data_IF_706772961380
#
_entry.id   IF_706772961380
#
_cell.length_a   1.000
_cell.length_b   1.000
_cell.length_c   1.000
_cell.angle_alpha   90.00
_cell.angle_beta   90.00
_cell.angle_gamma   90.00
#
_symmetry.space_group_name_H-M   'P 1'
#
loop_
_entity.id
_entity.type
_entity.pdbx_description
1 polymer ?
#
# COMPACT_ATOMS: atom_id res chain seq x y z
N UNK A 1 2.43 -8.14 -38.42
CA UNK A 1 2.80 -8.60 -36.83
C UNK A 1 2.83 -10.19 -36.75
N UNK A 2 3.82 -10.74 -35.88
CA UNK A 2 4.42 -12.17 -36.34
C UNK A 2 3.76 -12.82 -35.57
N UNK A 3 3.39 -13.91 -35.73
CA UNK A 3 2.19 -15.05 -34.90
C UNK A 3 2.93 -15.41 -33.68
N UNK A 4 4.03 -15.85 -33.69
CA UNK A 4 4.43 -15.96 -32.30
C UNK A 4 4.32 -14.31 -31.19
N UNK A 5 4.74 -13.21 -32.09
CA UNK A 5 4.24 -12.00 -31.03
C UNK A 5 3.01 -11.93 -30.75
N UNK A 6 2.13 -12.34 -31.32
CA UNK A 6 0.75 -12.29 -31.12
C UNK A 6 0.56 -13.40 -29.82
N UNK A 7 1.00 -14.86 -29.76
CA UNK A 7 0.94 -15.76 -29.14
C UNK A 7 1.49 -14.99 -27.72
N UNK A 8 3.00 -14.84 -27.80
CA UNK A 8 3.40 -14.06 -26.26
C UNK A 8 2.72 -13.13 -25.99
N UNK A 9 2.20 -12.11 -26.55
CA UNK A 9 1.50 -11.00 -25.83
C UNK A 9 -0.02 -11.66 -25.32
N UNK A 10 -0.51 -12.54 -26.07
CA UNK A 10 -1.62 -12.77 -25.27
C UNK A 10 -1.89 -14.19 -23.96
N UNK A 11 -0.49 -14.81 -24.18
CA UNK A 11 0.04 -15.57 -22.71
C UNK A 11 -0.01 -14.62 -21.49
N UNK A 12 0.88 -13.39 -22.21
CA UNK A 12 1.70 -12.59 -21.06
C UNK A 12 0.22 -11.61 -20.38
N UNK A 13 -0.63 -11.36 -20.76
CA UNK A 13 -2.06 -10.81 -20.92
C UNK A 13 -3.00 -11.96 -19.88
N UNK A 14 -3.32 -12.98 -20.21
CA UNK A 14 -3.64 -14.26 -19.52
C UNK A 14 -3.23 -14.34 -18.06
N UNK A 15 -1.44 -14.60 -18.00
CA UNK A 15 -1.24 -14.59 -16.99
C UNK A 15 -1.03 -13.19 -15.89
N UNK A 16 -1.03 -11.92 -16.48
CA UNK A 16 -1.80 -10.70 -15.42
C UNK A 16 -2.78 -10.80 -14.81
N UNK A 17 -3.74 -11.67 -15.84
CA UNK A 17 -5.23 -12.09 -15.42
C UNK A 17 -5.48 -12.71 -14.17
N UNK A 18 -4.78 -13.75 -14.14
CA UNK A 18 -4.42 -14.62 -12.75
C UNK A 18 -4.71 -14.06 -11.55
N UNK A 19 -3.82 -13.19 -11.64
CA UNK A 19 -3.35 -12.81 -10.16
C UNK A 19 -3.87 -11.38 -9.61
N UNK A 20 -5.35 -10.85 -10.02
CA UNK A 20 -5.97 -9.81 -10.08
C UNK A 20 -7.46 -9.90 -9.66
N UNK A 21 -7.80 -10.80 -7.96
CA UNK A 21 -8.98 -10.20 -7.63
C UNK A 21 -8.68 -10.70 -5.82
N UNK A 22 -8.33 -9.56 -5.80
CA UNK A 22 -8.16 -8.97 -3.79
C UNK A 22 -9.34 -8.65 -3.55
N UNK A 23 -10.41 -9.33 -3.09
CA UNK A 23 -12.10 -9.18 -2.98
C UNK A 23 -11.25 -9.68 -1.11
N UNK A 24 -11.54 -8.26 -0.76
CA UNK A 24 -11.46 -8.12 0.72
C UNK A 24 -10.53 -8.82 1.41
N UNK A 25 -9.09 -8.49 0.87
CA UNK A 25 -8.04 -8.46 1.94
C UNK A 25 -8.42 -7.48 3.17
N UNK A 26 -8.02 -7.84 4.16
CA UNK A 26 -8.63 -7.02 5.91
C UNK A 26 -7.69 -5.62 5.57
N UNK A 27 -8.26 -4.58 5.40
CA UNK A 27 -7.53 -3.61 5.19
C UNK A 27 -6.68 -2.60 6.30
N UNK A 28 -6.21 -3.69 6.94
CA UNK A 28 -4.80 -3.35 7.78
C UNK A 28 -4.02 -3.86 7.06
N UNK A 29 -3.09 -2.67 6.60
CA UNK A 29 -2.10 -2.47 6.32
C UNK A 29 -1.76 -3.27 4.60
N UNK A 30 -2.31 -2.07 3.93
CA UNK A 30 -2.32 -2.47 2.39
C UNK A 30 -0.52 -1.91 2.50
N UNK A 31 0.36 -3.68 1.94
CA UNK A 31 1.21 -2.94 1.64
C UNK A 31 1.77 -2.07 1.07
N UNK A 32 2.78 -1.09 2.10
CA UNK A 32 2.90 0.40 1.17
C UNK A 32 3.75 0.25 -0.06
N UNK A 33 2.52 0.28 -0.99
CA UNK A 33 3.21 0.18 -2.95
C UNK A 33 4.27 1.08 -3.09
N UNK A 34 5.69 0.83 -2.65
CA UNK A 34 6.27 2.25 -2.29
C UNK A 34 6.93 2.56 -4.10
N UNK A 35 5.86 2.99 -4.20
CA UNK A 35 6.60 3.32 -6.09
C UNK A 35 6.30 4.95 -5.89
N UNK A 36 7.63 5.19 -6.48
CA UNK A 36 8.02 6.53 -7.03
C UNK A 36 6.61 7.14 -7.94
N UNK A 37 6.78 8.57 -7.89
CA UNK A 37 6.13 9.66 -8.91
C UNK A 37 6.09 9.16 -9.85
N UNK A 38 7.40 8.53 -10.86
CA UNK A 38 7.32 7.72 -12.31
C UNK A 38 6.34 6.60 -12.46
N UNK A 39 6.75 5.36 -11.27
CA UNK A 39 6.25 4.31 -11.26
C UNK A 39 4.36 4.77 -11.03
N UNK A 40 4.20 5.44 -9.90
CA UNK A 40 2.46 5.77 -10.26
C UNK A 40 1.76 6.34 -11.36
N UNK A 41 2.75 7.64 -11.94
CA UNK A 41 2.49 8.57 -13.43
C UNK A 41 2.21 6.80 -14.57
N UNK A 42 3.00 5.87 -14.68
CA UNK A 42 3.19 4.96 -15.44
C UNK A 42 2.16 3.78 -15.01
N UNK A 43 1.24 4.22 -14.20
CA UNK A 43 0.02 2.64 -13.44
C UNK A 43 0.97 2.11 -12.32
N UNK A 44 1.88 2.04 -12.15
CA UNK A 44 2.45 1.34 -11.13
C UNK A 44 3.30 0.48 -11.61
N UNK A 45 3.91 0.39 -12.81
CA UNK A 45 4.89 -0.06 -13.41
C UNK A 45 6.25 -0.09 -13.08
N UNK A 46 6.69 -1.27 -12.93
CA UNK A 46 8.54 -1.40 -12.15
C UNK A 46 9.73 -0.39 -12.60
N UNK A 47 8.81 -0.70 -13.76
CA UNK A 47 10.16 0.18 -15.36
C UNK A 47 10.51 1.67 -14.45
N UNK A 48 9.69 2.41 -13.50
CA UNK A 48 9.04 3.51 -13.22
C UNK A 48 10.30 3.54 -12.05
N UNK A 49 10.98 2.89 -11.25
CA UNK A 49 11.68 2.78 -10.84
C UNK A 49 13.50 2.76 -11.60
N UNK A 50 13.38 2.34 -12.57
CA UNK A 50 14.79 2.35 -13.80
C UNK A 50 15.47 3.21 -12.84
N UNK A 51 17.27 2.92 -12.62
CA UNK A 51 18.13 3.41 -12.44
C UNK A 51 18.05 4.45 -10.86
N UNK A 52 17.25 4.09 -10.03
CA UNK A 52 17.42 4.61 -8.85
C UNK A 52 17.23 3.71 -7.74
N UNK A 53 17.29 4.30 -6.67
CA UNK A 53 17.22 3.64 -4.99
C UNK A 53 16.25 2.73 -5.37
N UNK A 54 14.93 3.35 -5.52
CA UNK A 54 13.45 2.87 -5.31
C UNK A 54 13.30 1.11 -6.16
N UNK A 55 14.04 1.03 -6.93
CA UNK A 55 14.81 -0.52 -7.95
C UNK A 55 14.67 -1.34 -6.64
N UNK A 56 15.06 -0.92 -5.70
CA UNK A 56 15.55 -2.09 -4.29
C UNK A 56 14.37 -3.02 -3.80
N UNK A 57 13.29 -2.68 -3.41
CA UNK A 57 12.25 -3.28 -3.56
C UNK A 57 11.11 -3.40 -4.48
N UNK A 58 11.17 -3.08 -5.51
CA UNK A 58 9.94 -3.45 -6.74
C UNK A 58 11.00 -4.44 -7.92
N UNK A 59 12.40 -4.38 -8.31
CA UNK A 59 12.84 -5.08 -9.10
C UNK A 59 14.61 -4.32 -9.32
N UNK A 60 15.55 -5.26 -8.40
CA UNK A 60 16.67 -5.07 -8.31
C UNK A 60 17.40 -4.82 -9.04
N UNK A 61 17.33 -5.58 -10.36
CA UNK A 61 18.03 -5.61 -11.51
C UNK A 61 17.73 -4.42 -12.20
N UNK A 62 16.47 -3.14 -11.94
CA UNK A 62 16.45 -1.86 -12.70
C UNK A 62 17.76 -1.15 -12.02
N UNK A 63 18.59 -1.58 -11.00
CA UNK A 63 19.52 -0.26 -11.08
C UNK A 63 20.25 0.01 -11.98
N UNK A 64 20.61 -0.44 -12.97
CA UNK A 64 21.72 -0.27 -13.98
C UNK A 64 20.56 0.01 -15.56
N UNK A 65 19.85 0.76 -14.82
CA UNK A 65 18.70 1.03 -16.40
C UNK A 65 19.07 2.10 -16.83
N UNK A 66 19.13 2.98 -15.54
CA UNK A 66 20.24 4.54 -15.91
C UNK A 66 21.51 4.74 -16.02
N UNK A 67 22.39 5.46 -16.98
CA UNK A 67 23.99 5.42 -17.12
C UNK A 67 24.68 5.35 -15.88
N UNK A 68 25.66 5.06 -16.11
CA UNK A 68 27.20 4.91 -15.51
C UNK A 68 26.88 7.07 -14.73
N UNK A 69 27.46 6.59 -13.06
CA UNK A 69 27.29 7.13 -11.78
C UNK A 69 26.64 7.42 -10.39
N UNK A 70 26.66 8.42 -9.84
CA UNK A 70 25.85 8.68 -8.80
C UNK A 70 24.17 9.02 -9.04
N UNK A 71 23.56 8.25 -8.47
CA UNK A 71 22.21 9.00 -8.18
C UNK A 71 21.70 9.10 -7.40
N UNK A 72 21.17 10.60 -7.22
CA UNK A 72 20.56 10.80 -5.97
C UNK A 72 19.06 10.69 -6.03
N UNK A 73 18.31 10.11 -5.30
CA UNK A 73 16.63 9.94 -5.20
C UNK A 73 15.85 10.33 -4.39
N UNK A 74 15.28 11.03 -4.24
CA UNK A 74 13.76 11.48 -3.56
C UNK A 74 12.15 11.05 -3.74
N UNK A 75 11.52 11.16 -2.48
CA UNK A 75 10.05 10.78 -2.69
C UNK A 75 9.38 11.11 -1.51
N UNK A 76 8.22 12.12 -1.93
CA UNK A 76 7.26 12.16 -0.88
C UNK A 76 5.95 11.89 -1.80
N UNK A 77 4.59 11.61 -0.86
CA UNK A 77 3.75 11.14 -1.19
C UNK A 77 2.49 11.68 -0.11
N UNK A 78 1.74 11.84 -0.86
CA UNK A 78 -0.12 12.21 -0.18
C UNK A 78 -0.82 11.39 -0.50
N UNK A 79 -1.65 10.87 0.27
CA UNK A 79 -2.66 10.01 -0.12
C UNK A 79 -3.78 10.23 0.60
N UNK A 80 -4.97 10.94 0.11
CA UNK A 80 -6.41 11.10 0.67
C UNK A 80 -7.14 10.25 0.51
N UNK A 81 -7.52 9.15 1.36
CA UNK A 81 -8.88 7.91 1.35
C UNK A 81 -9.90 9.08 1.87
N UNK A 82 -10.76 8.84 1.11
CA UNK A 82 -12.22 9.66 1.76
C UNK A 82 -13.50 8.25 1.41
N UNK A 83 -13.96 8.28 2.84
CA UNK A 83 -14.80 6.92 2.61
C UNK A 83 -16.02 7.18 2.75
N UNK A 84 -17.39 7.19 2.10
CA UNK A 84 -18.75 7.59 2.00
C UNK A 84 -19.78 6.43 2.21
N UNK A 85 -20.19 6.28 3.60
CA UNK A 85 -21.13 5.18 3.31
C UNK A 85 -22.77 5.64 3.42
N UNK A 86 -23.77 5.10 2.59
CA UNK A 86 -24.82 5.99 2.29
C UNK A 86 -25.85 4.68 2.26
N UNK A 87 -27.17 4.79 2.22
CA UNK A 87 -28.33 3.42 2.32
C UNK A 87 -29.18 4.83 0.88
N UNK A 88 -29.70 3.92 -0.32
CA UNK A 88 -30.50 3.96 -1.07
C UNK A 88 -31.66 4.74 -0.50
N UNK A 89 -32.53 5.73 -0.69
CA UNK A 89 -33.86 6.42 -0.01
C UNK A 89 -34.37 6.44 -1.31
N UNK A 90 -35.38 5.19 -1.08
CA UNK A 90 -36.42 4.72 -2.25
C UNK A 90 -38.30 5.86 -1.66
N UNK A 91 -38.76 6.19 -2.75
CA UNK A 91 -39.83 6.64 -2.51
C UNK A 91 -40.92 5.43 -1.80
N UNK A 92 -42.73 6.19 -1.74
CA UNK A 92 -43.49 5.40 -1.57
C UNK A 92 -43.59 4.20 -2.62
N UNK A 93 -43.43 4.59 -3.97
CA UNK A 93 -43.37 3.15 -5.20
C UNK A 93 -42.39 2.40 -5.20
N UNK A 94 -41.11 2.61 -4.49
CA UNK A 94 -39.73 2.26 -4.31
C UNK A 94 -39.05 2.59 -5.32
N UNK A 95 -39.33 3.46 -6.07
CA UNK A 95 -38.42 4.49 -6.45
C UNK A 95 -37.34 5.12 -6.05
N UNK A 96 -36.11 4.72 -6.91
CA UNK A 96 -35.05 5.35 -6.34
C UNK A 96 -35.24 7.02 -6.03
N UNK A 97 -34.87 7.67 -5.27
CA UNK A 97 -34.58 9.10 -5.00
C UNK A 97 -33.18 9.99 -4.78
N UNK A 98 -32.96 9.03 -3.82
CA UNK A 98 -31.37 9.82 -3.32
C UNK A 98 -30.50 8.68 -2.23
N UNK A 99 -29.12 8.98 -2.31
CA UNK A 99 -28.16 8.46 -1.37
C UNK A 99 -28.34 9.26 -0.24
N UNK A 100 -28.88 8.72 0.62
CA UNK A 100 -28.61 9.44 2.42
C UNK A 100 -27.26 9.10 3.31
N UNK A 101 -26.58 9.70 2.59
CA UNK A 101 -24.85 9.61 3.41
C UNK A 101 -25.28 9.92 4.62
N UNK A 102 -24.74 8.53 5.08
CA UNK A 102 -24.76 8.47 6.71
C UNK A 102 -23.57 8.61 7.91
N UNK A 103 -22.10 8.34 6.90
CA UNK A 103 -20.83 7.94 7.51
C UNK A 103 -20.05 9.02 6.21
N UNK A 104 -19.53 10.13 6.20
CA UNK A 104 -17.63 10.54 5.80
C UNK A 104 -16.78 10.77 6.06
N UNK A 105 -16.00 10.02 6.15
CA UNK A 105 -14.86 10.05 6.83
C UNK A 105 -13.29 10.02 5.69
N UNK A 106 -12.31 10.95 6.02
CA UNK A 106 -11.53 11.42 5.41
C UNK A 106 -10.26 11.21 5.95
N UNK A 107 -9.42 10.17 5.27
CA UNK A 107 -8.14 10.36 6.28
C UNK A 107 -7.05 11.09 5.17
N UNK A 108 -6.00 11.45 5.75
CA UNK A 108 -4.66 11.70 4.75
C UNK A 108 -3.73 11.23 5.94
N UNK A 109 -2.86 10.16 4.65
CA UNK A 109 -1.46 9.84 5.24
C UNK A 109 -0.46 10.61 4.42
N UNK A 110 1.02 10.51 4.68
CA UNK A 110 1.71 11.10 3.84
C UNK A 110 3.35 10.05 4.05
N UNK A 111 3.99 9.90 2.88
CA UNK A 111 4.94 9.03 3.23
C UNK A 111 6.40 9.62 2.52
N UNK A 112 7.28 9.18 2.82
CA UNK A 112 8.99 9.98 1.82
C UNK A 112 9.97 8.66 2.39
N UNK A 113 10.85 9.20 1.70
CA UNK A 113 12.48 8.53 1.45
C UNK A 113 13.05 8.99 0.12
N UNK A 114 14.41 8.74 0.64
CA UNK A 114 15.56 9.36 -0.08
C UNK A 114 16.82 7.95 0.09
N UNK A 115 17.58 7.70 -1.44
CA UNK A 115 18.37 6.74 -1.77
C UNK A 115 19.17 7.50 -2.28
N UNK A 116 20.22 6.06 -2.76
CA UNK A 116 21.53 6.72 -3.56
C UNK A 116 21.87 5.29 -4.21
N UNK A 117 21.99 5.37 -5.53
CA UNK A 117 22.35 4.64 -6.33
C UNK A 117 23.68 4.76 -7.10
N UNK A 118 24.77 3.78 -6.84
CA UNK A 118 26.56 4.44 -7.78
C UNK A 118 25.86 2.67 -8.79
N UNK A 119 26.06 3.28 -9.99
CA UNK A 119 26.21 2.60 -11.14
C UNK A 119 27.87 2.34 -11.98
N UNK A 120 27.99 1.64 -12.43
CA UNK A 120 29.13 1.44 -13.46
C UNK A 120 28.45 0.44 -14.51
N UNK A 121 29.47 0.10 -15.60
CA UNK A 121 29.21 -0.71 -16.87
C UNK A 121 28.17 -1.90 -16.89
N UNK A 122 28.79 -2.47 -15.61
CA UNK A 122 28.10 -4.06 -15.58
C UNK A 122 27.73 -4.15 -13.83
N UNK A 123 27.80 -3.26 -13.12
CA UNK A 123 27.05 -3.31 -11.62
C UNK A 123 27.01 -1.96 -10.98
N UNK A 124 25.57 -2.46 -10.03
CA UNK A 124 25.30 -1.43 -9.30
C UNK A 124 25.06 -1.08 -8.23
N UNK A 125 25.43 -0.80 -7.23
CA UNK A 125 25.07 -0.56 -5.76
C UNK A 125 23.49 0.00 -5.39
N UNK A 126 22.97 -0.04 -4.15
CA UNK A 126 21.73 0.85 -3.75
C UNK A 126 21.49 0.96 -2.06
N UNK A 127 21.32 2.02 -2.25
CA UNK A 127 20.98 2.13 -0.50
C UNK A 127 19.34 3.00 -0.01
N UNK A 128 18.64 2.83 0.94
CA UNK A 128 17.33 3.43 0.24
C UNK A 128 16.71 3.91 1.60
N UNK A 129 16.37 4.43 2.57
CA UNK A 129 15.62 4.66 3.49
C UNK A 129 14.29 5.52 2.94
N UNK A 130 13.50 4.55 3.13
CA UNK A 130 11.72 4.81 3.18
C UNK A 130 10.72 4.81 4.71
N UNK A 131 10.47 6.21 4.78
CA UNK A 131 9.21 6.23 6.47
C UNK A 131 8.20 5.95 5.74
N UNK A 132 7.87 4.15 5.41
CA UNK A 132 6.45 4.02 5.07
C UNK A 132 5.39 4.68 6.57
N UNK A 133 4.83 5.99 6.62
CA UNK A 133 4.23 7.08 7.26
C UNK A 133 2.64 6.32 7.60
N UNK A 134 2.08 6.35 8.99
CA UNK A 134 1.49 6.58 9.75
C UNK A 134 0.01 6.25 8.43
N UNK A 135 -0.58 5.07 8.95
CA UNK A 135 -1.78 5.27 8.71
C UNK A 135 -2.68 5.54 9.91
N UNK A 136 -2.70 6.34 10.10
CA UNK A 136 -3.98 7.30 10.83
C UNK A 136 -5.12 7.35 10.60
N UNK A 137 -5.48 5.77 10.24
CA UNK A 137 -7.21 5.40 10.55
C UNK A 137 -7.98 6.00 11.54
N UNK A 138 -8.60 6.66 11.80
CA UNK A 138 -9.98 7.23 12.74
C UNK A 138 -11.28 7.03 11.69
N UNK A 139 -11.58 6.17 11.72
CA UNK A 139 -13.42 5.99 11.30
C UNK A 139 -14.25 5.91 12.41
N UNK A 140 -15.42 7.09 13.17
CA UNK A 140 -16.29 7.18 13.84
C UNK A 140 -18.16 7.13 12.78
N UNK A 141 -18.53 5.66 13.24
CA UNK A 141 -19.79 6.06 12.71
C UNK A 141 -21.00 6.28 13.93
N UNK A 142 -21.51 7.44 13.41
CA UNK A 142 -22.77 7.93 14.43
C UNK A 142 -23.65 7.20 14.75
N UNK A 143 -24.19 6.64 15.82
CA UNK A 143 -25.15 5.88 16.04
C UNK A 143 -26.16 7.07 16.62
N UNK A 144 -26.99 7.24 16.12
CA UNK A 144 -28.54 8.30 16.77
C UNK A 144 -29.56 7.16 17.24
N UNK A 145 -30.29 8.35 18.24
CA UNK A 145 -31.13 7.22 18.43
C UNK A 145 -33.07 7.72 18.39
N UNK A 146 -33.47 6.41 18.15
CA UNK A 146 -34.58 6.25 17.74
C UNK A 146 -35.96 7.17 19.07
N UNK A 147 -35.43 8.12 19.87
CA UNK A 147 -36.16 8.42 20.69
C UNK A 147 -37.04 9.30 20.41
N UNK A 148 -38.18 9.39 20.53
CA UNK A 148 -39.41 10.39 19.73
C UNK A 148 -39.54 11.73 20.48
N UNK A 149 -38.53 12.20 20.61
CA UNK A 149 -38.70 14.06 20.43
C UNK A 149 -38.41 14.60 19.01
N UNK A 150 -39.31 15.41 18.72
CA UNK A 150 -39.68 15.66 17.55
C UNK A 150 -38.59 16.70 16.39
N UNK A 151 -37.51 16.98 17.15
CA UNK A 151 -36.77 18.06 16.81
C UNK A 151 -35.33 17.54 17.01
N UNK A 152 -34.76 16.47 17.82
CA UNK A 152 -33.84 16.03 18.19
C UNK A 152 -33.26 14.27 18.24
N UNK A 153 -32.95 14.17 16.77
CA UNK A 153 -31.93 12.50 16.76
C UNK A 153 -30.57 12.58 17.60
N UNK A 154 -30.68 12.52 18.75
CA UNK A 154 -29.50 12.40 19.59
C UNK A 154 -28.67 11.64 19.34
N UNK A 155 -27.45 11.77 19.40
CA UNK A 155 -26.13 10.75 19.17
C UNK A 155 -26.22 9.92 20.36
N UNK A 156 -26.67 8.57 20.45
CA UNK A 156 -26.35 7.18 20.82
C UNK A 156 -25.12 7.24 21.40
N UNK A 157 -23.96 6.89 20.62
CA UNK A 157 -22.91 6.55 20.99
C UNK A 157 -21.83 6.11 19.28
N UNK A 158 -20.72 5.73 19.18
CA UNK A 158 -20.06 5.53 17.78
C UNK A 158 -19.88 4.12 17.92
N UNK A 159 -19.77 3.45 16.69
CA UNK A 159 -18.75 2.14 15.83
C UNK A 159 -17.72 3.13 15.57
N UNK A 160 -16.55 2.34 16.39
CA UNK A 160 -15.21 2.98 16.12
C UNK A 160 -13.89 2.19 15.58
N UNK A 161 -13.34 2.45 14.56
CA UNK A 161 -12.70 1.87 14.34
C UNK A 161 -10.98 2.72 14.24
N UNK A 162 -10.00 2.62 15.21
CA UNK A 162 -8.68 3.06 14.81
C UNK A 162 -7.66 2.83 14.18
N UNK A 163 -7.03 3.03 14.17
CA UNK A 163 -5.52 2.40 13.52
C UNK A 163 -4.14 3.64 13.34
N UNK A 164 -3.29 3.02 13.95
CA UNK A 164 -2.49 3.80 13.26
C UNK A 164 -0.86 2.90 13.84
N UNK A 165 -0.15 3.63 12.58
CA UNK A 165 1.47 2.74 12.66
C UNK A 165 2.41 3.62 11.97
N UNK A 166 3.81 3.43 12.66
CA UNK A 166 4.58 4.54 12.22
C UNK A 166 5.92 2.94 11.72
N UNK A 167 6.04 2.66 10.06
CA UNK A 167 6.66 2.22 9.39
C UNK A 167 7.90 2.40 8.65
N UNK A 168 9.30 1.84 9.04
CA UNK A 168 10.38 2.46 7.93
C UNK A 168 10.62 1.49 7.75
N UNK A 169 11.72 1.62 6.42
CA UNK A 169 12.37 0.55 5.48
C UNK A 169 13.35 0.89 5.18
N UNK A 170 14.56 0.33 5.42
CA UNK A 170 15.89 0.30 4.70
C UNK A 170 16.24 -1.13 3.82
N UNK A 171 16.36 -0.42 2.84
CA UNK A 171 16.84 -1.62 1.83
C UNK A 171 18.57 -1.12 1.22
N UNK A 172 19.22 -2.26 0.94
CA UNK A 172 20.48 -2.44 0.25
C UNK A 172 20.50 -3.44 -0.36
N UNK A 173 20.76 -3.26 -1.67
CA UNK A 173 21.61 -4.01 -3.05
C UNK A 173 22.11 -3.82 -3.77
N UNK A 174 22.47 -4.34 -4.76
CA UNK A 174 23.35 -4.99 -5.73
C UNK A 174 22.66 -5.32 -6.90
N UNK A 175 23.11 -4.96 -8.46
CA UNK A 175 22.81 -5.39 -9.53
C UNK A 175 24.14 -5.64 -10.79
N UNK A 176 23.99 -6.84 -11.46
CA UNK A 176 25.08 -6.89 -11.72
C UNK A 176 24.40 -7.36 -13.47
N UNK A 177 25.04 -7.19 -14.78
CA UNK A 177 24.89 -7.50 -16.20
C UNK A 177 25.44 -8.93 -16.11
N UNK A 178 24.51 -10.00 -16.10
CA UNK A 178 25.20 -11.50 -16.43
C UNK A 178 25.32 -11.52 -18.13
N UNK A 179 25.09 -11.52 -18.47
CA UNK A 179 24.99 -11.37 -20.33
C UNK A 179 24.28 -10.40 -21.15
N UNK A 180 25.26 -9.74 -21.82
CA UNK A 180 24.66 -8.36 -22.96
C UNK A 180 23.89 -7.61 -21.67
N UNK A 181 22.80 -7.41 -22.55
CA UNK A 181 21.59 -7.01 -22.17
C UNK A 181 21.05 -7.20 -21.16
N UNK A 182 21.01 -7.86 -20.36
CA UNK A 182 20.66 -8.93 -19.06
C UNK A 182 21.11 -8.98 -17.62
N UNK A 183 20.28 -8.47 -16.67
CA UNK A 183 20.64 -7.86 -15.75
C UNK A 183 19.77 -9.06 -14.70
N UNK A 184 20.61 -8.93 -13.34
CA UNK A 184 20.09 -9.66 -12.32
C UNK A 184 20.39 -8.53 -11.22
N UNK A 185 19.74 -8.74 -10.17
CA UNK A 185 19.67 -7.56 -8.98
C UNK A 185 19.06 -8.71 -8.01
N UNK A 186 19.86 -8.52 -6.52
CA UNK A 186 19.56 -8.90 -5.19
C UNK A 186 19.07 -7.60 -4.51
N UNK A 187 18.35 -7.96 -3.30
CA UNK A 187 17.56 -6.65 -2.28
C UNK A 187 17.56 -7.67 -1.25
N UNK A 188 17.88 -6.44 -0.15
CA UNK A 188 17.32 -7.03 1.77
C UNK A 188 17.28 -5.73 1.80
N UNK A 189 15.72 -5.81 2.24
CA UNK A 189 14.95 -4.78 2.75
C UNK A 189 14.21 -5.39 4.17
N UNK A 190 15.27 -3.98 5.44
CA UNK A 190 14.95 -4.39 7.06
C UNK A 190 13.27 -3.46 6.90
N UNK A 191 12.08 -3.53 6.88
CA UNK A 191 10.82 -3.17 7.80
C UNK A 191 10.98 -3.12 9.20
N UNK A 192 11.02 -2.13 9.52
CA UNK A 192 11.10 -2.06 11.46
C UNK A 192 9.80 -0.94 11.55
N UNK A 193 9.32 -1.02 13.19
CA UNK A 193 8.10 0.12 12.78
C UNK A 193 7.64 0.02 14.82
N UNK A 194 6.94 1.59 15.24
CA UNK A 194 6.71 0.93 16.47
C UNK A 194 5.40 2.22 16.65
N UNK A 195 4.82 2.06 17.28
CA UNK A 195 3.34 2.99 17.83
C UNK A 195 2.72 2.65 16.90
N UNK A 196 2.42 1.18 16.63
CA UNK A 196 1.42 0.41 16.22
C UNK A 196 0.01 0.24 17.15
N UNK A 197 -1.05 0.70 16.79
CA UNK A 197 -2.23 0.82 17.55
C UNK A 197 -3.48 0.62 16.63
N UNK A 198 -4.07 -0.20 17.03
CA UNK A 198 -5.53 -0.42 16.77
C UNK A 198 -6.33 -0.68 17.72
N UNK A 199 -7.35 -0.01 17.14
CA UNK A 199 -8.35 -0.20 17.76
C UNK A 199 -10.46 -0.18 16.99
N UNK A 200 -11.12 -1.36 18.15
CA UNK A 200 -12.37 -1.60 16.83
C UNK A 200 -13.40 -1.83 18.14
N UNK A 201 -14.45 -1.58 18.30
CA UNK A 201 -15.20 -1.40 19.20
C UNK A 201 -16.78 -0.18 19.26
N UNK A 202 -17.27 -0.07 20.17
CA UNK A 202 -18.66 0.54 20.29
C UNK A 202 -18.19 1.68 21.63
N UNK A 203 -18.80 3.01 21.45
CA UNK A 203 -18.10 3.82 22.76
C UNK A 203 -19.36 4.28 22.78
N UNK A 204 -20.55 3.85 23.46
CA UNK A 204 -21.74 4.12 23.30
C UNK A 204 -21.68 5.64 24.71
N UNK A 205 -22.34 6.66 24.57
CA UNK A 205 -22.83 7.54 25.20
C UNK A 205 -24.11 7.42 25.65
N UNK A 206 -25.41 6.88 25.61
CA UNK A 206 -26.17 6.38 26.29
C UNK A 206 -27.03 4.80 26.04
N UNK A 207 -27.71 4.33 26.50
CA UNK A 207 -28.50 3.42 26.69
C UNK A 207 -29.05 3.49 25.09
N UNK A 208 -28.75 2.97 23.90
CA UNK A 208 -29.62 2.68 22.87
C UNK A 208 -29.83 1.06 22.28
N UNK A 209 -30.48 0.76 21.55
CA UNK A 209 -31.19 -0.77 21.35
C UNK A 209 -30.55 -0.80 19.99
N UNK A 210 -30.15 0.65 18.92
CA UNK A 210 -29.72 0.77 18.02
C UNK A 210 -27.85 0.60 18.02
N UNK A 211 -27.62 0.13 19.47
CA UNK A 211 -25.58 0.45 19.37
C UNK A 211 -25.81 -1.54 19.51
N UNK A 212 -24.61 -1.61 18.80
CA UNK A 212 -24.41 -3.27 18.90
C UNK A 212 -24.05 -3.41 19.83
N UNK A 213 -23.34 -3.06 20.80
CA UNK A 213 -23.30 -3.29 22.40
C UNK A 213 -23.63 -1.59 23.41
N UNK A 214 -23.98 -2.52 24.50
CA UNK A 214 -24.31 -0.77 25.34
C UNK A 214 -23.63 -0.34 26.64
N UNK A 215 -22.01 -1.50 26.29
CA UNK A 215 -21.19 -0.93 27.30
C UNK A 215 -19.92 -0.67 26.40
N UNK A 216 -19.08 -0.02 26.59
CA UNK A 216 -17.57 0.07 25.82
C UNK A 216 -17.34 -1.03 25.40
N UNK A 217 -17.37 -1.42 24.25
CA UNK A 217 -16.32 -2.57 24.01
C UNK A 217 -14.88 -2.10 23.21
N UNK A 218 -14.88 -1.01 22.73
CA UNK A 218 -13.80 -0.55 22.27
C UNK A 218 -12.25 -0.13 23.54
N UNK A 219 -11.24 -1.05 22.81
CA UNK A 219 -9.93 -1.30 23.48
C UNK A 219 -9.23 -1.16 22.68
N UNK A 220 -8.18 0.02 22.71
CA UNK A 220 -7.11 -0.10 21.66
C UNK A 220 -6.11 -0.76 22.46
N UNK A 221 -5.29 -1.39 21.41
CA UNK A 221 -3.76 -2.29 21.62
C UNK A 221 -2.94 -1.86 21.07
N UNK A 222 -1.62 -1.70 21.82
CA UNK A 222 -0.36 -1.41 21.17
C UNK A 222 0.39 -2.14 20.99
N UNK A 223 1.10 -2.21 20.01
CA UNK A 223 2.01 -3.28 19.16
C UNK A 223 3.47 -2.50 19.01
N UNK A 224 3.89 -3.07 19.18
CA UNK A 224 5.83 -2.98 18.17
C UNK A 224 5.86 -4.53 17.90
N UNK A 225 6.75 -3.63 16.64
CA UNK A 225 7.32 -4.72 15.27
C UNK A 225 8.47 -4.73 15.64
N UNK A 226 9.06 -6.14 15.78
CA UNK A 226 10.53 -6.32 15.46
C UNK A 226 10.92 -6.30 14.32
N UNK A 227 12.00 -6.05 13.83
CA UNK A 227 13.44 -5.59 12.81
C UNK A 227 12.66 -7.00 11.83
N UNK A 228 12.13 -7.17 10.59
CA UNK A 228 12.17 -7.98 9.75
C UNK A 228 12.45 -7.54 8.47
N UNK A 229 13.12 -8.76 7.42
CA UNK A 229 13.93 -8.83 6.55
C UNK A 229 13.27 -9.66 5.15
N UNK A 230 13.07 -8.44 4.12
CA UNK A 230 12.22 -8.79 3.34
C UNK A 230 13.87 -9.00 2.23
N UNK A 231 13.73 -9.93 1.31
CA UNK A 231 14.47 -11.03 0.24
C UNK A 231 14.09 -10.09 -1.27
N UNK A 232 14.13 -9.31 -2.04
CA UNK A 232 14.54 -9.06 -3.79
C UNK A 232 14.83 -9.98 -4.17
N UNK A 233 14.55 -10.26 -5.44
CA UNK A 233 15.28 -10.82 -6.56
C UNK A 233 14.87 -10.40 -8.06
N UNK A 234 15.70 -10.00 -8.49
CA UNK A 234 14.97 -9.33 -9.74
C UNK A 234 16.09 -10.13 -10.98
N UNK A 235 14.97 -9.75 -11.97
CA UNK A 235 15.75 -9.75 -13.64
C UNK A 235 15.54 -8.82 -14.66
N UNK A 236 16.68 -8.48 -15.37
CA UNK A 236 15.59 -7.35 -16.76
C UNK A 236 16.49 -7.80 -17.91
N UNK A 237 15.97 -7.73 -18.80
CA UNK A 237 16.88 -7.96 -19.92
C UNK A 237 15.45 -7.22 -21.74
N UNK A 238 16.64 -6.88 -22.68
CA UNK A 238 16.09 -6.53 -23.71
C UNK A 238 15.91 -7.85 -24.64
N UNK A 239 14.85 -8.43 -25.17
CA UNK A 239 14.58 -8.87 -26.21
C UNK A 239 15.00 -8.78 -27.53
N UNK A 240 14.59 -7.18 -27.46
CA UNK A 240 14.83 -6.83 -29.06
C UNK A 240 14.92 -5.69 -28.55
N UNK A 241 15.52 -4.48 -29.71
CA UNK A 241 15.45 -3.43 -29.52
C UNK A 241 14.39 -2.63 -28.93
N UNK A 242 13.47 -3.10 -29.07
CA UNK A 242 11.89 -2.94 -28.90
C UNK A 242 10.94 -3.50 -27.67
N UNK A 243 11.95 -4.41 -27.33
CA UNK A 243 10.91 -5.26 -26.39
C UNK A 243 11.89 -5.62 -25.46
N UNK A 244 11.85 -5.00 -23.59
CA UNK A 244 12.12 -5.40 -22.62
C UNK A 244 11.15 -6.17 -21.46
N UNK A 245 12.01 -7.38 -21.30
CA UNK A 245 11.03 -7.69 -19.95
C UNK A 245 12.21 -7.94 -18.69
N UNK A 246 11.16 -7.74 -17.64
CA UNK A 246 11.29 -7.88 -16.39
C UNK A 246 10.80 -8.54 -15.48
N UNK A 247 11.17 -9.33 -14.64
CA UNK A 247 10.76 -10.44 -13.49
C UNK A 247 11.46 -9.82 -12.47
N UNK A 248 10.43 -9.87 -10.98
CA UNK A 248 10.73 -9.99 -9.73
C UNK A 248 10.47 -11.12 -9.13
N UNK A 249 10.91 -11.22 -7.96
CA UNK A 249 10.09 -12.38 -6.71
C UNK A 249 10.82 -11.26 -5.39
N UNK A 250 9.36 -11.21 -4.66
CA UNK A 250 9.82 -10.70 -2.77
C UNK A 250 9.36 -11.57 -2.07
N UNK A 251 10.42 -12.10 -0.97
CA UNK A 251 10.31 -12.98 -0.12
C UNK A 251 9.94 -12.46 1.10
N UNK A 252 8.70 -12.21 1.51
CA UNK A 252 8.90 -11.50 2.57
C UNK A 252 9.17 -12.40 4.36
N UNK A 253 9.43 -11.72 5.04
CA UNK A 253 9.83 -12.12 6.18
C UNK A 253 8.40 -12.18 6.66
N UNK A 254 8.80 -13.07 8.01
CA UNK A 254 7.73 -13.23 9.07
C UNK A 254 7.73 -12.15 10.09
N UNK A 255 6.57 -11.18 10.19
CA UNK A 255 6.37 -10.51 10.88
C UNK A 255 5.81 -10.75 12.67
N UNK A 256 5.99 -10.93 13.51
CA UNK A 256 6.34 -11.34 14.75
C UNK A 256 5.81 -9.81 15.53
N UNK A 257 4.59 -9.89 16.12
CA UNK A 257 3.70 -8.92 17.05
C UNK A 257 3.93 -9.05 18.55
N UNK A 258 4.44 -7.89 19.40
CA UNK A 258 4.26 -7.84 20.81
C UNK A 258 3.60 -6.87 21.33
N UNK A 259 2.47 -7.33 22.27
CA UNK A 259 1.57 -6.62 22.99
C UNK A 259 2.75 -5.49 23.47
N UNK A 260 2.15 -4.20 23.89
CA UNK A 260 3.40 -3.30 24.46
C UNK A 260 2.56 -3.41 26.48
#
# INVERSE_FOLDING_TARGET
MNRKIKIGFTTLLLSGALSGQAFFERAFLPQPDNHNGRALALGGVSEGSAGNSDALTVNPALLLAEGEGLTIFAKARGRQLKERRSYPVVDTFNDFLADNVYVSNTTVTGDGGFGLTYSSDKWAVAASYTLNTISNYDYKEEVRSSGYDYNRDPLAGYHAVEFASELQNMSFGAAYTIWKSWQAGFAISILSGGNLSDGFGVIPIRKEPRLASQDSTFFPSEYSIDAVSDYHFGFSGELTSRLKLNASISLPGELTQHEL
#
